data_IF_770253735529
#
_entry.id   IF_770253735529
#
_cell.length_a   1.000
_cell.length_b   1.000
_cell.length_c   1.000
_cell.angle_alpha   90.00
_cell.angle_beta   90.00
_cell.angle_gamma   90.00
#
_symmetry.space_group_name_H-M   'P 1'
#
loop_
_entity.id
_entity.type
_entity.pdbx_description
1 polymer ?
#
# COMPACT_ATOMS: atom_id res chain seq x y z
N UNK A 1 -2.34 -64.24 44.05
CA UNK A 1 -2.04 -62.97 44.41
C UNK A 1 -1.23 -62.41 43.48
N UNK A 2 -1.13 -62.00 42.52
CA UNK A 2 -0.60 -61.86 41.05
C UNK A 2 0.03 -60.67 41.35
N UNK A 3 1.22 -60.02 41.40
CA UNK A 3 1.89 -59.25 40.82
C UNK A 3 2.29 -58.74 39.92
N UNK A 4 1.57 -57.58 39.52
CA UNK A 4 2.07 -57.13 37.91
C UNK A 4 2.58 -55.59 37.33
N UNK A 5 4.14 -55.55 37.52
CA UNK A 5 4.68 -54.54 37.02
C UNK A 5 4.32 -53.66 36.01
N UNK A 6 4.59 -52.75 36.45
CA UNK A 6 3.93 -51.70 35.61
C UNK A 6 5.05 -51.28 34.93
N UNK A 7 4.95 -50.67 33.65
CA UNK A 7 6.12 -50.12 32.96
C UNK A 7 6.39 -49.20 32.54
N UNK A 8 7.34 -48.42 32.94
CA UNK A 8 7.79 -47.37 33.24
C UNK A 8 8.04 -46.52 31.40
N UNK A 9 7.74 -45.43 31.40
CA UNK A 9 7.54 -44.81 30.02
C UNK A 9 9.07 -44.61 29.85
N UNK A 10 10.07 -44.62 29.04
CA UNK A 10 11.18 -43.89 28.17
C UNK A 10 11.26 -42.87 27.76
N UNK A 11 11.04 -41.91 28.02
CA UNK A 11 11.05 -40.26 27.94
C UNK A 11 12.42 -39.76 27.95
N UNK A 12 13.11 -39.89 29.16
CA UNK A 12 14.28 -39.46 29.78
C UNK A 12 15.76 -39.09 28.84
N UNK A 13 15.48 -40.32 27.17
CA UNK A 13 16.76 -40.19 26.70
C UNK A 13 15.98 -39.22 25.60
N UNK A 14 15.19 -39.40 25.27
CA UNK A 14 14.80 -38.63 24.46
C UNK A 14 15.00 -37.01 24.40
N UNK A 15 14.42 -36.42 25.30
CA UNK A 15 14.90 -34.96 25.53
C UNK A 15 15.98 -34.59 25.99
N UNK A 16 17.01 -35.13 26.42
CA UNK A 16 18.09 -35.27 26.59
C UNK A 16 19.30 -34.80 25.75
N UNK A 17 18.80 -35.41 25.05
CA UNK A 17 19.35 -35.18 23.58
C UNK A 17 19.25 -34.14 22.39
N UNK A 18 17.86 -33.50 22.55
CA UNK A 18 17.53 -32.65 21.52
C UNK A 18 17.57 -30.95 21.81
N UNK A 19 17.99 -30.61 23.62
CA UNK A 19 18.40 -29.48 24.07
C UNK A 19 19.37 -29.17 23.67
N UNK A 20 20.45 -29.89 23.73
CA UNK A 20 21.95 -29.52 23.00
C UNK A 20 22.08 -29.09 21.73
N UNK A 21 21.31 -29.60 20.65
CA UNK A 21 21.16 -29.76 19.47
C UNK A 21 20.57 -28.20 18.99
N UNK A 22 19.44 -28.00 19.68
CA UNK A 22 18.46 -26.75 19.81
C UNK A 22 19.35 -25.57 20.37
N UNK A 23 20.40 -25.66 21.00
CA UNK A 23 21.22 -24.89 22.03
C UNK A 23 22.03 -24.80 20.97
N UNK A 24 22.85 -25.59 20.85
CA UNK A 24 24.04 -25.39 19.18
C UNK A 24 23.44 -25.01 17.90
N UNK A 25 22.75 -25.28 17.73
CA UNK A 25 21.47 -24.06 16.28
C UNK A 25 21.61 -22.63 16.47
N UNK A 26 21.30 -22.31 17.75
CA UNK A 26 21.02 -21.15 18.14
C UNK A 26 21.94 -20.71 18.14
N UNK A 27 22.82 -20.94 19.02
CA UNK A 27 24.42 -20.55 19.14
C UNK A 27 25.14 -20.44 17.74
N UNK A 28 25.21 -20.73 16.91
CA UNK A 28 25.73 -20.92 15.31
C UNK A 28 24.52 -19.65 14.73
N UNK A 29 23.61 -19.62 14.94
CA UNK A 29 22.83 -18.51 14.24
C UNK A 29 22.95 -17.15 14.36
N UNK A 30 23.65 -17.02 15.84
CA UNK A 30 23.93 -15.87 16.29
C UNK A 30 24.89 -15.26 15.82
N UNK A 31 26.16 -15.73 14.72
CA UNK A 31 26.43 -15.50 14.34
C UNK A 31 26.76 -14.88 13.00
N UNK A 32 25.34 -14.34 12.34
CA UNK A 32 24.95 -13.65 11.30
C UNK A 32 23.70 -12.47 11.22
N UNK A 33 24.13 -11.44 11.86
CA UNK A 33 23.17 -10.22 11.32
C UNK A 33 22.16 -9.95 12.12
N UNK A 34 22.15 -8.72 13.08
CA UNK A 34 21.62 -7.87 12.84
C UNK A 34 20.05 -8.41 13.70
N UNK A 35 20.67 -7.68 15.31
CA UNK A 35 19.04 -7.48 16.19
C UNK A 35 19.85 -7.80 18.03
N UNK A 36 20.80 -7.18 18.33
CA UNK A 36 21.24 -7.54 19.46
C UNK A 36 20.31 -7.41 20.79
N UNK A 37 19.39 -6.79 20.46
CA UNK A 37 18.76 -6.66 21.43
C UNK A 37 17.99 -7.45 21.86
N UNK A 38 17.48 -8.54 21.09
CA UNK A 38 16.79 -9.60 21.69
C UNK A 38 17.50 -10.48 22.39
N UNK A 39 18.44 -10.55 21.97
CA UNK A 39 19.68 -11.69 22.73
C UNK A 39 20.40 -11.21 23.99
N UNK A 40 19.76 -10.25 24.73
CA UNK A 40 20.15 -9.63 25.56
C UNK A 40 18.94 -10.09 26.94
N UNK A 41 17.74 -10.05 26.12
CA UNK A 41 17.02 -10.81 26.94
C UNK A 41 16.55 -12.44 26.93
N UNK A 42 17.02 -12.99 26.07
CA UNK A 42 16.85 -14.00 25.65
C UNK A 42 18.19 -14.97 26.85
N UNK A 43 19.85 -14.28 26.54
CA UNK A 43 20.34 -15.11 27.70
C UNK A 43 20.20 -15.19 28.68
N UNK A 44 19.18 -14.43 29.77
CA UNK A 44 18.88 -14.80 31.20
C UNK A 44 17.97 -15.84 31.23
N UNK A 45 17.10 -15.76 29.96
CA UNK A 45 15.83 -16.78 30.09
C UNK A 45 16.58 -18.27 29.50
N UNK A 46 17.17 -18.55 29.13
CA UNK A 46 17.89 -19.34 28.57
C UNK A 46 18.86 -20.41 29.67
N UNK A 47 19.41 -19.61 30.42
CA UNK A 47 20.23 -19.92 31.40
C UNK A 47 19.70 -20.56 32.74
N UNK A 48 18.46 -19.54 32.82
CA UNK A 48 17.19 -19.82 34.10
C UNK A 48 16.59 -21.33 33.98
N UNK A 49 16.11 -21.55 32.28
CA UNK A 49 15.73 -22.84 32.04
C UNK A 49 16.82 -23.87 32.47
N UNK A 50 18.11 -23.85 32.23
CA UNK A 50 19.05 -24.62 32.38
C UNK A 50 19.34 -25.08 33.74
N UNK A 51 19.31 -24.06 34.29
CA UNK A 51 19.56 -24.01 35.81
C UNK A 51 18.19 -24.96 36.61
N UNK A 52 17.39 -24.43 36.03
CA UNK A 52 15.98 -25.40 36.50
C UNK A 52 15.83 -26.48 36.32
N UNK A 53 16.16 -26.91 34.82
CA UNK A 53 16.24 -28.61 34.34
C UNK A 53 17.10 -28.99 35.20
N UNK A 54 18.05 -28.34 35.78
CA UNK A 54 19.40 -29.21 35.95
C UNK A 54 19.35 -29.53 37.55
N UNK A 55 18.50 -28.22 38.23
CA UNK A 55 17.88 -29.08 39.65
C UNK A 55 16.78 -29.84 39.93
N UNK A 56 16.10 -29.83 38.66
CA UNK A 56 15.11 -30.84 38.47
C UNK A 56 15.55 -32.14 38.03
N UNK A 57 16.52 -32.88 37.73
CA UNK A 57 17.57 -33.95 37.56
C UNK A 57 17.89 -34.44 38.81
N UNK A 58 18.78 -33.11 39.48
CA UNK A 58 19.40 -34.17 40.73
C UNK A 58 18.40 -34.28 41.99
N UNK A 59 17.04 -33.41 41.61
CA UNK A 59 15.63 -34.11 42.82
C UNK A 59 15.01 -35.76 42.77
N UNK A 60 15.40 -35.75 41.14
CA UNK A 60 14.63 -37.05 40.34
C UNK A 60 15.22 -37.90 41.07
N UNK A 61 17.08 -38.44 41.33
CA UNK A 61 17.66 -38.97 41.84
C UNK A 61 17.92 -39.51 43.11
N UNK A 62 17.69 -38.64 44.16
CA UNK A 62 18.10 -38.67 45.59
C UNK A 62 16.05 -39.41 46.43
N UNK A 63 15.33 -39.26 45.44
CA UNK A 63 14.32 -39.81 45.95
C UNK A 63 14.08 -41.39 46.28
N UNK A 64 15.01 -42.25 46.00
CA UNK A 64 15.16 -43.52 46.23
C UNK A 64 16.39 -44.30 46.55
N UNK A 65 16.51 -44.20 47.92
CA UNK A 65 17.41 -44.61 48.85
C UNK A 65 17.21 -44.44 50.62
N UNK A 66 16.90 -45.63 51.30
CA UNK A 66 17.41 -45.99 52.67
C UNK A 66 16.16 -45.26 53.78
N UNK A 67 15.79 -46.53 53.85
CA UNK A 67 14.82 -46.11 55.10
C UNK A 67 16.29 -46.85 55.67
N UNK A 68 16.83 -46.44 57.39
CA UNK A 68 17.20 -46.93 58.54
C UNK A 68 17.26 -45.74 59.56
N UNK A 69 16.89 -46.08 60.97
CA UNK A 69 16.79 -44.96 62.20
C UNK A 69 17.97 -44.65 62.85
N UNK A 70 18.37 -43.38 62.61
CA UNK A 70 18.21 -42.86 64.05
C UNK A 70 18.08 -41.09 64.35
N UNK A 71 17.63 -40.75 65.47
CA UNK A 71 17.26 -39.19 65.90
C UNK A 71 17.69 -38.01 65.71
N UNK A 72 16.64 -36.92 65.89
CA UNK A 72 16.94 -35.52 65.50
C UNK A 72 17.98 -34.71 65.97
N UNK A 73 18.07 -33.88 65.32
CA UNK A 73 17.97 -32.02 65.76
C UNK A 73 17.61 -31.59 64.56
N UNK A 74 16.70 -30.43 65.48
CA UNK A 74 15.27 -29.76 64.61
C UNK A 74 15.96 -28.58 63.80
N UNK A 75 15.91 -28.15 62.49
CA UNK A 75 15.84 -26.94 61.75
C UNK A 75 16.81 -26.07 61.44
N UNK A 76 17.12 -25.45 60.44
CA UNK A 76 16.17 -24.64 59.67
C UNK A 76 15.88 -24.91 58.27
N UNK A 77 14.86 -25.30 57.61
CA UNK A 77 14.82 -25.45 56.30
C UNK A 77 13.12 -24.82 55.47
N UNK A 78 12.47 -24.53 56.09
CA UNK A 78 11.02 -23.92 55.55
C UNK A 78 11.38 -22.82 54.47
N UNK A 79 12.51 -22.00 54.92
CA UNK A 79 12.57 -20.71 54.75
C UNK A 79 13.49 -20.81 53.09
N UNK A 80 14.23 -21.25 52.59
CA UNK A 80 14.77 -21.14 51.58
C UNK A 80 14.32 -21.71 50.37
N UNK A 81 12.83 -22.82 50.30
CA UNK A 81 12.61 -23.28 49.49
C UNK A 81 10.76 -22.59 49.50
N UNK A 82 10.40 -21.61 50.34
CA UNK A 82 9.11 -20.66 50.47
C UNK A 82 9.84 -19.48 49.87
N UNK A 83 11.02 -19.26 49.19
CA UNK A 83 11.78 -18.23 49.30
C UNK A 83 11.39 -18.53 47.46
N UNK A 84 11.91 -19.45 47.27
CA UNK A 84 11.82 -20.19 45.69
C UNK A 84 10.90 -20.66 45.08
N UNK A 85 10.18 -20.65 45.60
CA UNK A 85 8.38 -20.46 45.72
C UNK A 85 7.59 -19.52 45.32
N UNK A 86 7.88 -18.41 46.34
CA UNK A 86 7.77 -17.15 46.17
C UNK A 86 7.55 -16.20 44.61
N UNK A 87 9.64 -16.36 44.26
CA UNK A 87 9.80 -15.92 43.18
C UNK A 87 9.98 -16.67 41.80
N UNK A 88 9.39 -17.95 42.62
CA UNK A 88 8.25 -18.53 40.98
C UNK A 88 7.01 -18.14 40.67
N UNK A 89 6.00 -17.95 41.86
CA UNK A 89 4.83 -17.07 41.62
C UNK A 89 4.65 -15.86 41.33
N UNK A 90 5.90 -14.84 41.72
CA UNK A 90 6.20 -13.12 40.97
C UNK A 90 6.32 -13.41 39.94
N UNK A 91 7.38 -14.40 39.09
CA UNK A 91 7.64 -14.83 37.72
C UNK A 91 6.47 -15.39 36.72
N UNK A 92 5.40 -16.17 37.82
CA UNK A 92 4.68 -16.19 36.71
C UNK A 92 3.48 -15.25 36.43
N UNK A 93 3.31 -14.92 37.62
CA UNK A 93 2.50 -13.59 37.37
C UNK A 93 2.89 -12.24 36.90
N UNK A 94 3.96 -11.71 36.27
CA UNK A 94 4.98 -11.29 35.45
C UNK A 94 4.55 -11.36 34.08
N UNK A 95 4.48 -12.85 33.77
CA UNK A 95 4.06 -13.56 32.89
C UNK A 95 2.85 -13.55 32.04
N UNK A 96 1.92 -13.63 33.27
CA UNK A 96 0.50 -13.74 32.69
C UNK A 96 0.46 -11.95 31.79
N UNK A 97 0.45 -11.47 33.34
CA UNK A 97 0.71 -9.77 32.68
C UNK A 97 1.22 -9.57 31.70
N UNK A 98 2.27 -9.97 31.14
CA UNK A 98 3.00 -9.62 29.53
C UNK A 98 2.03 -10.43 28.42
N UNK A 99 1.51 -11.91 29.07
CA UNK A 99 0.69 -12.76 28.12
C UNK A 99 -0.73 -12.04 27.97
N UNK A 100 -1.26 -11.07 28.71
CA UNK A 100 -2.61 -10.12 28.30
C UNK A 100 -2.09 -9.23 27.56
N UNK A 101 -0.81 -8.30 27.79
CA UNK A 101 -0.66 -6.94 26.93
C UNK A 101 -0.46 -7.78 25.47
N UNK A 102 0.64 -8.83 25.37
CA UNK A 102 0.40 -9.12 24.00
C UNK A 102 -0.69 -9.72 23.19
N UNK A 103 -1.85 -10.58 23.76
CA UNK A 103 -3.11 -10.71 23.70
C UNK A 103 -4.08 -9.37 23.11
N UNK A 104 -3.89 -8.49 23.71
CA UNK A 104 -4.63 -7.36 23.64
C UNK A 104 -3.70 -6.50 22.32
N UNK A 105 -2.46 -6.50 22.63
CA UNK A 105 -1.58 -5.61 21.30
C UNK A 105 -2.12 -6.63 19.86
N UNK A 106 -2.20 -8.33 20.24
CA UNK A 106 -2.41 -8.90 18.54
C UNK A 106 -4.17 -8.50 18.51
N UNK A 107 -4.86 -8.07 19.57
CA UNK A 107 -6.50 -8.19 18.38
C UNK A 107 -6.24 -6.71 18.20
N UNK A 108 -5.72 -5.30 18.78
CA UNK A 108 -6.02 -4.06 17.86
C UNK A 108 -4.87 -4.24 16.80
N UNK A 109 -3.94 -4.98 16.57
CA UNK A 109 -3.19 -5.22 15.71
C UNK A 109 -4.34 -5.82 14.27
N UNK A 110 -5.21 -6.73 14.77
CA UNK A 110 -5.50 -7.77 13.97
C UNK A 110 -6.81 -6.79 13.45
N UNK A 111 -7.53 -6.16 14.17
CA UNK A 111 -8.83 -4.44 14.21
C UNK A 111 -7.99 -3.64 13.26
N UNK A 112 -6.52 -3.21 13.28
CA UNK A 112 -6.22 -2.03 12.51
C UNK A 112 -5.51 -2.85 10.97
N UNK A 113 -5.41 -3.86 11.33
CA UNK A 113 -5.42 -4.46 9.36
C UNK A 113 -6.34 -4.72 9.09
N UNK A 114 -7.80 -5.20 9.80
CA UNK A 114 -8.97 -5.30 8.79
C UNK A 114 -9.22 -4.21 8.19
N UNK A 115 -9.39 -2.85 9.31
CA UNK A 115 -9.92 -1.42 8.71
C UNK A 115 -8.98 -1.18 7.71
N UNK A 116 -7.44 -0.89 7.79
CA UNK A 116 -6.47 -0.96 6.42
C UNK A 116 -7.07 -2.06 5.34
N UNK A 117 -7.23 -3.08 5.46
CA UNK A 117 -7.74 -3.59 4.61
C UNK A 117 -8.76 -3.30 3.75
N UNK A 118 -10.09 -2.74 4.18
CA UNK A 118 -11.08 -1.87 4.01
C UNK A 118 -10.77 -0.52 3.04
N UNK A 119 -10.18 -0.11 3.68
CA UNK A 119 -9.64 1.16 3.22
C UNK A 119 -8.82 1.47 2.18
N UNK A 120 -7.89 0.08 2.23
CA UNK A 120 -7.38 -0.13 0.74
C UNK A 120 -7.73 -0.62 -0.35
N UNK A 121 -8.85 -1.65 -0.27
CA UNK A 121 -9.85 -2.11 -1.01
C UNK A 121 -10.76 -1.01 -1.28
N UNK A 122 -11.05 0.52 -1.04
CA UNK A 122 -12.27 1.25 -1.35
C UNK A 122 -11.17 2.45 -2.64
N UNK A 123 -9.70 2.74 -1.47
CA UNK A 123 -8.97 3.29 -2.38
C UNK A 123 -8.84 2.80 -4.07
N UNK A 124 -8.09 1.41 -4.03
CA UNK A 124 -8.25 0.94 -5.38
C UNK A 124 -9.72 0.85 -5.99
N UNK A 125 -10.51 0.30 -5.52
CA UNK A 125 -12.23 1.00 -6.66
C UNK A 125 -12.00 2.13 -6.95
N UNK A 126 -11.61 3.13 -6.56
CA UNK A 126 -11.61 5.03 -6.83
C UNK A 126 -11.04 5.20 -7.61
N UNK A 127 -9.68 4.40 -7.26
CA UNK A 127 -8.62 4.68 -8.62
C UNK A 127 -8.91 4.10 -9.77
N UNK A 128 -9.46 3.22 -9.74
CA UNK A 128 -10.26 2.19 -11.09
C UNK A 128 -11.11 3.17 -11.58
N UNK A 129 -12.23 3.47 -10.93
CA UNK A 129 -13.27 4.74 -11.15
C UNK A 129 -12.30 6.11 -11.98
N UNK A 130 -11.17 6.50 -10.91
CA UNK A 130 -10.90 7.38 -11.83
C UNK A 130 -9.80 7.17 -13.62
N UNK A 131 -9.56 5.62 -13.28
CA UNK A 131 -8.70 5.32 -14.45
C UNK A 131 -9.31 5.54 -15.69
N UNK A 132 -10.51 5.01 -15.56
CA UNK A 132 -11.87 4.86 -16.55
C UNK A 132 -12.27 6.68 -16.72
N UNK A 133 -12.03 7.35 -15.72
CA UNK A 133 -12.44 9.31 -16.08
C UNK A 133 -11.57 9.40 -17.20
N UNK A 134 -10.22 9.12 -17.10
CA UNK A 134 -9.18 9.78 -17.55
C UNK A 134 -9.29 9.35 -18.78
N UNK A 135 -9.13 8.04 -18.86
CA UNK A 135 -9.58 7.40 -20.61
C UNK A 135 -10.49 8.46 -21.36
N UNK A 136 -11.66 8.50 -20.59
CA UNK A 136 -12.64 9.08 -21.36
C UNK A 136 -12.44 10.79 -21.35
N UNK A 137 -11.56 11.43 -20.78
CA UNK A 137 -10.77 12.63 -20.67
C UNK A 137 -10.22 12.49 -21.74
N UNK A 138 -9.29 11.41 -22.30
CA UNK A 138 -8.21 11.74 -23.58
C UNK A 138 -8.84 11.75 -24.68
N UNK A 139 -9.76 10.71 -24.74
CA UNK A 139 -10.66 11.17 -25.99
C UNK A 139 -12.04 11.78 -26.20
N UNK A 140 -12.14 12.71 -25.23
CA UNK A 140 -12.83 13.74 -25.21
C UNK A 140 -11.86 15.29 -25.79
N UNK A 141 -10.57 14.62 -25.27
CA UNK A 141 -9.61 15.80 -25.74
C UNK A 141 -9.27 15.64 -27.34
N UNK A 142 -8.91 14.43 -27.44
CA UNK A 142 -8.80 14.17 -29.18
C UNK A 142 -9.81 14.29 -29.77
N UNK A 143 -11.23 14.34 -29.55
CA UNK A 143 -12.15 14.70 -30.35
C UNK A 143 -12.17 16.42 -30.53
N UNK A 144 -12.11 17.29 -29.28
CA UNK A 144 -12.20 18.23 -29.47
C UNK A 144 -10.55 18.97 -30.48
N UNK A 145 -9.64 18.05 -30.32
CA UNK A 145 -8.52 18.14 -30.97
C UNK A 145 -8.92 18.21 -32.51
N UNK A 146 -9.38 17.30 -33.52
CA UNK A 146 -10.16 17.15 -35.09
C UNK A 146 -11.24 17.98 -34.83
N UNK A 147 -12.05 17.76 -33.98
CA UNK A 147 -13.10 18.89 -34.14
C UNK A 147 -11.99 20.44 -34.59
N UNK A 148 -11.34 21.03 -34.00
CA UNK A 148 -11.11 22.51 -34.19
C UNK A 148 -10.02 22.21 -35.14
N UNK A 149 -9.16 21.37 -35.44
CA UNK A 149 -8.97 20.82 -37.32
C UNK A 149 -9.54 21.24 -38.09
N UNK A 150 -10.93 20.63 -37.97
CA UNK A 150 -11.96 20.90 -39.42
C UNK A 150 -12.18 22.27 -39.16
N UNK A 151 -12.71 23.00 -38.17
CA UNK A 151 -13.26 24.60 -37.73
C UNK A 151 -11.43 25.06 -38.66
N UNK A 152 -10.57 24.76 -38.23
CA UNK A 152 -9.55 25.59 -39.16
C UNK A 152 -9.60 25.44 -40.59
N UNK A 153 -10.00 24.16 -41.18
CA UNK A 153 -9.79 23.74 -42.86
C UNK A 153 -11.04 24.87 -43.28
N UNK A 154 -11.94 25.59 -42.58
CA UNK A 154 -13.68 25.78 -43.08
C UNK A 154 -13.18 27.69 -42.87
N UNK A 155 -12.36 27.65 -41.69
CA UNK A 155 -11.83 29.28 -41.84
C UNK A 155 -10.65 29.37 -43.25
N UNK A 156 -9.79 29.18 -43.24
CA UNK A 156 -9.05 28.67 -44.32
C UNK A 156 -10.18 29.38 -45.90
N UNK A 157 -11.03 28.13 -46.05
CA UNK A 157 -12.27 27.91 -47.25
C UNK A 157 -12.74 29.62 -47.34
N UNK A 158 -13.45 30.09 -46.00
CA UNK A 158 -13.99 31.58 -45.80
C UNK A 158 -12.95 32.76 -46.30
N UNK A 159 -12.02 32.86 -45.76
CA UNK A 159 -10.93 33.49 -46.07
C UNK A 159 -10.36 33.83 -47.46
N UNK A 160 -10.25 32.39 -48.49
CA UNK A 160 -10.34 32.09 -49.57
C UNK A 160 -11.61 33.10 -50.71
N UNK A 161 -12.65 32.61 -49.78
CA UNK A 161 -14.22 33.02 -50.35
C UNK A 161 -14.04 34.83 -50.30
N UNK A 162 -13.80 35.58 -48.90
CA UNK A 162 -13.71 36.47 -48.96
C UNK A 162 -12.50 37.33 -49.66
N UNK A 163 -11.42 36.46 -49.98
CA UNK A 163 -10.54 37.23 -51.43
C UNK A 163 -10.80 37.52 -52.47
N UNK A 164 -11.64 36.60 -52.86
CA UNK A 164 -12.66 36.28 -54.24
C UNK A 164 -12.96 37.43 -54.59
N UNK A 165 -14.17 37.40 -53.36
CA UNK A 165 -15.12 38.15 -52.84
C UNK A 165 -14.72 39.75 -53.20
N UNK A 166 -13.50 39.97 -52.73
CA UNK A 166 -12.94 41.28 -53.04
C UNK A 166 -12.68 41.58 -54.27
N UNK A 167 -11.96 40.96 -54.85
CA UNK A 167 -11.42 40.76 -56.35
C UNK A 167 -12.64 40.93 -57.24
N UNK A 168 -13.81 40.32 -57.05
CA UNK A 168 -14.91 40.14 -57.81
C UNK A 168 -15.46 41.86 -57.58
N UNK A 169 -15.21 42.71 -56.63
CA UNK A 169 -15.24 43.79 -56.30
C UNK A 169 -15.02 44.91 -56.47
N UNK A 170 -13.80 44.60 -56.80
CA UNK A 170 -12.37 45.38 -57.46
C UNK A 170 -12.84 45.53 -58.81
N UNK A 171 -12.83 44.22 -59.66
CA UNK A 171 -13.68 44.39 -61.08
C UNK A 171 -14.60 45.12 -61.06
N UNK A 172 -15.49 44.97 -59.96
CA UNK A 172 -16.96 45.53 -60.55
C UNK A 172 -16.79 47.30 -60.76
N UNK A 173 -15.78 47.77 -59.57
CA UNK A 173 -15.53 49.18 -59.22
C UNK A 173 -14.72 49.23 -60.60
N UNK A 174 -13.96 48.97 -60.79
CA UNK A 174 -13.40 49.24 -62.26
C UNK A 174 -14.18 49.43 -63.38
N UNK A 175 -15.27 48.81 -63.93
CA UNK A 175 -16.40 48.64 -64.66
C UNK A 175 -17.24 49.48 -64.40
N UNK A 176 -17.94 50.11 -63.39
CA UNK A 176 -18.43 50.93 -63.04
C UNK A 176 -18.29 52.33 -63.48
N UNK A 177 -16.27 52.64 -62.97
CA UNK A 177 -15.76 53.67 -63.19
C UNK A 177 -15.89 53.85 -65.14
N UNK A 178 -15.72 52.70 -65.60
CA UNK A 178 -15.73 52.74 -66.98
C UNK A 178 -16.31 53.03 -67.49
N UNK A 179 -18.07 52.60 -66.65
CA UNK A 179 -19.20 53.20 -67.68
C UNK A 179 -19.65 54.88 -67.25
N UNK A 180 -18.49 55.48 -66.53
CA UNK A 180 -18.85 57.00 -66.41
C UNK A 180 -20.51 57.02 -65.30
N UNK A 181 -20.84 58.19 -66.19
CA UNK A 181 -22.06 58.58 -64.77
C UNK A 181 -23.36 57.38 -64.77
N UNK A 182 -23.56 56.43 -66.16
CA UNK A 182 -23.89 55.17 -65.95
C UNK A 182 -23.67 54.67 -64.90
N UNK A 183 -22.47 54.65 -64.43
CA UNK A 183 -21.77 53.77 -63.41
C UNK A 183 -22.03 53.53 -61.58
N UNK A 184 -22.59 55.39 -61.90
CA UNK A 184 -21.99 55.54 -59.96
C UNK A 184 -22.72 54.57 -59.24
N UNK A 185 -24.02 54.55 -59.47
CA UNK A 185 -24.74 53.50 -58.66
C UNK A 185 -24.09 52.09 -58.33
N UNK A 186 -23.82 51.22 -59.24
CA UNK A 186 -22.76 50.64 -59.16
C UNK A 186 -21.27 50.57 -58.16
N UNK A 187 -20.77 51.43 -58.95
CA UNK A 187 -19.36 52.08 -57.78
C UNK A 187 -19.90 51.87 -56.26
N UNK A 188 -20.49 52.70 -55.71
CA UNK A 188 -21.00 52.64 -54.48
C UNK A 188 -21.31 50.65 -53.92
N UNK A 189 -21.84 50.60 -54.51
CA UNK A 189 -22.44 49.08 -54.66
C UNK A 189 -21.06 47.84 -54.30
N UNK A 190 -20.43 47.87 -55.32
CA UNK A 190 -18.79 47.24 -55.50
C UNK A 190 -17.58 47.72 -54.04
N UNK A 191 -17.69 49.30 -53.74
CA UNK A 191 -17.13 49.68 -52.49
C UNK A 191 -17.58 49.21 -51.27
N UNK A 192 -19.16 49.05 -51.15
CA UNK A 192 -19.18 48.09 -49.79
C UNK A 192 -18.95 46.65 -50.23
N UNK A 193 -19.58 46.20 -51.14
CA UNK A 193 -18.99 44.68 -51.15
C UNK A 193 -17.68 44.69 -50.33
N UNK A 194 -16.54 44.99 -51.53
CA UNK A 194 -15.17 44.85 -51.12
C UNK A 194 -15.41 45.29 -49.85
N UNK A 195 -15.50 46.08 -48.70
CA UNK A 195 -15.29 46.46 -47.13
C UNK A 195 -16.07 45.22 -46.67
N UNK A 196 -16.99 44.59 -47.23
CA UNK A 196 -17.73 43.79 -46.35
C UNK A 196 -16.89 42.39 -46.54
N UNK A 197 -16.35 42.44 -47.91
CA UNK A 197 -14.72 41.00 -47.91
C UNK A 197 -13.75 41.25 -47.02
N UNK A 198 -13.37 42.89 -47.11
CA UNK A 198 -12.42 42.88 -46.14
C UNK A 198 -12.51 42.47 -44.62
N UNK A 199 -13.76 42.77 -43.94
CA UNK A 199 -14.20 42.58 -42.79
C UNK A 199 -14.31 40.84 -42.53
N UNK A 200 -14.81 40.16 -43.74
CA UNK A 200 -14.51 38.99 -43.36
C UNK A 200 -13.42 38.12 -43.23
N UNK A 201 -12.43 38.63 -43.78
CA UNK A 201 -10.83 37.89 -44.12
C UNK A 201 -10.68 38.58 -42.56
N UNK A 202 -10.66 39.45 -42.21
CA UNK A 202 -10.05 40.21 -40.82
C UNK A 202 -10.62 38.94 -39.41
N UNK A 203 -11.84 39.02 -39.94
CA UNK A 203 -12.80 38.11 -38.69
C UNK A 203 -12.62 36.47 -38.81
N UNK A 204 -12.38 35.96 -40.10
CA UNK A 204 -12.03 34.70 -40.41
C UNK A 204 -10.69 34.43 -39.64
N UNK A 205 -9.50 35.41 -40.10
CA UNK A 205 -8.19 35.23 -39.42
C UNK A 205 -8.07 35.44 -37.69
N UNK A 206 -8.74 36.37 -37.44
CA UNK A 206 -9.07 36.19 -35.73
C UNK A 206 -9.81 35.22 -35.19
N UNK A 207 -10.27 34.44 -35.84
CA UNK A 207 -11.00 32.97 -35.34
C UNK A 207 -10.41 32.61 -35.48
N UNK A 208 -9.32 32.03 -36.46
CA UNK A 208 -8.72 31.27 -36.97
C UNK A 208 -7.22 31.09 -35.51
N UNK A 209 -6.91 31.91 -35.16
CA UNK A 209 -5.67 32.52 -34.08
C UNK A 209 -6.35 31.71 -32.79
N UNK A 210 -8.06 31.86 -32.15
CA UNK A 210 -8.74 31.37 -31.56
C UNK A 210 -8.83 29.97 -31.45
N UNK A 211 -8.65 29.84 -32.55
CA UNK A 211 -9.18 28.27 -33.26
C UNK A 211 -7.53 27.31 -32.80
N UNK A 212 -6.60 27.59 -33.68
CA UNK A 212 -4.89 27.68 -32.84
C UNK A 212 -4.83 27.57 -31.36
N UNK A 213 -5.17 28.31 -30.76
CA UNK A 213 -5.00 28.75 -29.41
C UNK A 213 -5.50 26.98 -28.73
N UNK A 214 -7.20 27.00 -29.15
CA UNK A 214 -8.19 26.06 -28.48
C UNK A 214 -7.18 24.81 -28.75
N UNK A 215 -6.60 24.59 -30.02
CA UNK A 215 -6.08 23.40 -30.52
C UNK A 215 -4.36 22.88 -29.51
N UNK A 216 -4.34 23.69 -29.27
CA UNK A 216 -2.82 24.09 -28.07
C UNK A 216 -3.08 23.79 -26.89
N UNK A 217 -4.09 24.71 -26.81
CA UNK A 217 -4.63 23.97 -24.92
C UNK A 217 -5.29 22.67 -25.43
N UNK A 218 -5.72 21.87 -26.43
CA UNK A 218 -6.23 21.02 -25.84
C UNK A 218 -5.23 19.46 -26.34
N UNK A 219 -4.10 20.13 -26.73
CA UNK A 219 -2.53 18.58 -26.84
C UNK A 219 -2.12 18.55 -25.60
N UNK A 220 -2.17 20.15 -25.13
CA UNK A 220 -1.85 20.49 -23.63
C UNK A 220 -2.69 19.82 -22.64
N UNK A 221 -3.71 19.47 -22.71
CA UNK A 221 -4.64 18.65 -21.78
C UNK A 221 -4.97 17.71 -21.89
N UNK A 222 -4.54 16.78 -23.01
CA UNK A 222 -3.79 15.37 -23.82
C UNK A 222 -2.76 15.16 -23.09
N UNK A 223 -1.75 15.72 -22.66
CA UNK A 223 -0.48 15.47 -22.76
C UNK A 223 -0.76 15.45 -21.29
N UNK A 224 -0.98 16.62 -19.98
CA UNK A 224 -1.40 16.36 -18.64
C UNK A 224 -2.00 15.29 -18.48
N UNK A 225 -3.15 14.74 -19.59
CA UNK A 225 -4.20 13.42 -19.29
C UNK A 225 -3.00 12.21 -18.77
N UNK A 226 -2.67 12.04 -20.54
CA UNK A 226 -1.60 11.35 -20.36
C UNK A 226 -0.45 11.09 -18.77
N UNK A 227 0.01 12.03 -18.79
CA UNK A 227 0.47 12.18 -17.47
C UNK A 227 -0.12 11.68 -16.17
N UNK A 228 -1.43 12.56 -16.10
CA UNK A 228 -2.09 11.80 -14.79
C UNK A 228 -2.23 10.35 -14.36
N UNK A 229 -2.57 9.53 -16.00
CA UNK A 229 -2.70 8.25 -16.21
C UNK A 229 -0.98 7.56 -15.47
N UNK A 230 -0.52 7.92 -15.86
CA UNK A 230 0.41 7.26 -15.56
C UNK A 230 0.99 7.35 -14.10
N UNK A 231 0.64 8.33 -13.65
CA UNK A 231 0.68 8.84 -11.70
C UNK A 231 0.04 7.69 -11.47
N UNK A 232 -1.51 8.00 -11.64
CA UNK A 232 -2.15 6.82 -11.44
C UNK A 232 -2.24 4.98 -11.60
N UNK A 233 -1.34 5.00 -12.62
CA UNK A 233 -1.03 3.40 -12.75
C UNK A 233 0.01 2.95 -11.77
N UNK A 234 0.79 3.91 -11.25
CA UNK A 234 1.79 3.67 -10.20
C UNK A 234 1.40 3.85 -9.07
N UNK A 235 0.32 4.70 -9.13
CA UNK A 235 -0.09 4.67 -7.44
C UNK A 235 -1.26 3.15 -7.55
N UNK A 236 -1.98 2.67 -8.56
CA UNK A 236 -3.08 1.52 -8.44
C UNK A 236 -1.85 0.12 -8.26
N UNK A 237 -0.14 0.67 -8.67
CA UNK A 237 0.60 -0.71 -8.28
C UNK A 237 0.64 -0.68 -6.74
N UNK A 238 0.98 -0.03 -6.24
CA UNK A 238 1.32 0.95 -4.82
C UNK A 238 0.34 0.53 -3.84
N UNK A 239 -0.99 0.68 -4.18
CA UNK A 239 -1.76 0.07 -3.88
C UNK A 239 -2.09 -1.73 -3.67
N UNK A 240 -1.83 -2.25 -4.65
CA UNK A 240 -1.94 -3.34 -5.04
C UNK A 240 -0.62 -4.19 -3.74
N UNK A 241 0.36 -3.84 -3.96
CA UNK A 241 1.47 -3.75 -2.82
C UNK A 241 1.21 -4.07 -1.55
N UNK A 242 0.62 -3.02 -1.07
CA UNK A 242 -0.08 -2.31 0.48
C UNK A 242 -1.05 -3.68 0.69
N UNK A 243 -1.90 -3.82 -0.24
CA UNK A 243 -3.19 -4.61 0.40
C UNK A 243 -2.31 -5.90 0.50
N UNK A 244 -1.27 -6.37 -0.30
CA UNK A 244 -0.54 -7.82 -0.31
C UNK A 244 0.08 -7.47 1.15
N UNK A 245 0.81 -6.78 1.71
CA UNK A 245 1.54 -5.97 3.01
C UNK A 245 0.19 -6.57 3.83
N UNK A 246 -1.20 -6.07 3.66
CA UNK A 246 -2.06 -6.10 4.86
C UNK A 246 -2.38 -7.53 4.95
N UNK A 247 -2.74 -8.12 3.99
CA UNK A 247 -2.82 -9.64 4.10
C UNK A 247 -1.65 -10.55 4.90
N UNK A 248 -0.48 -10.53 4.55
CA UNK A 248 0.75 -10.84 5.81
C UNK A 248 0.24 -10.62 6.67
N UNK A 249 0.31 -8.69 7.36
CA UNK A 249 0.14 -8.87 8.41
C UNK A 249 -1.71 -9.48 9.19
N UNK A 250 -2.19 -9.34 8.87
CA UNK A 250 -3.60 -10.42 9.26
C UNK A 250 -3.31 -11.89 9.16
N UNK A 251 -2.39 -12.69 8.27
CA UNK A 251 -2.25 -14.04 8.62
C UNK A 251 -1.20 -14.22 9.79
N UNK A 252 -0.22 -12.88 9.92
CA UNK A 252 0.67 -12.86 11.17
C UNK A 252 -0.47 -12.66 12.46
N UNK A 253 -1.17 -11.99 12.51
CA UNK A 253 -2.11 -11.84 13.59
C UNK A 253 -2.73 -13.11 14.26
N UNK A 254 -3.28 -13.35 13.33
CA UNK A 254 -4.13 -15.10 13.42
C UNK A 254 -3.10 -16.26 13.98
N UNK A 255 -2.08 -15.84 13.48
CA UNK A 255 -1.21 -16.84 14.25
C UNK A 255 -0.59 -16.66 14.85
N UNK A 256 -0.14 -15.13 15.29
CA UNK A 256 0.43 -14.98 17.00
C UNK A 256 -0.89 -15.32 18.11
N UNK A 257 -2.22 -15.02 17.25
CA UNK A 257 -3.57 -15.22 18.14
C UNK A 257 -3.54 -16.69 18.76
N UNK A 258 -3.25 -17.63 17.31
CA UNK A 258 -3.09 -19.20 17.96
C UNK A 258 -1.86 -19.29 18.93
N UNK A 259 -0.94 -19.11 18.73
CA UNK A 259 0.36 -19.52 19.66
C UNK A 259 -0.04 -18.92 20.64
N UNK A 260 -0.40 -17.70 20.91
CA UNK A 260 -0.67 -17.15 22.42
C UNK A 260 -2.27 -17.89 23.35
N UNK A 261 -3.32 -18.68 22.55
CA UNK A 261 -3.69 -19.44 23.16
C UNK A 261 -3.25 -20.41 23.39
N UNK A 262 -2.33 -21.37 22.53
CA UNK A 262 -1.95 -22.66 23.06
C UNK A 262 -1.07 -22.49 24.11
N UNK A 263 -0.10 -21.44 24.67
CA UNK A 263 0.62 -21.28 25.35
C UNK A 263 0.10 -21.38 26.68
N UNK A 264 -1.64 -20.23 26.56
CA UNK A 264 -2.87 -20.61 27.98
C UNK A 264 -2.95 -21.61 28.07
N UNK A 265 -3.34 -22.92 27.14
CA UNK A 265 -3.58 -24.05 27.37
C UNK A 265 -2.66 -25.23 28.03
N UNK A 266 -1.48 -25.02 27.95
CA UNK A 266 -0.24 -25.45 28.20
C UNK A 266 -0.04 -24.98 29.93
N UNK A 267 -0.14 -24.01 30.63
CA UNK A 267 0.26 -23.49 31.57
C UNK A 267 -1.05 -23.58 32.67
#
# INVERSE_FOLDING_TARGET
MVNRSIPQPRWGAALGIALPTILWALLHFSAKGTNGWIWSDLLPISSALLSSYYLLTQKGKAAHTQTAFAPAPQSPAPMKETGKIRDLQSTLDKAYERFRVAEDATKKTADATREASQKAGRNLSQSEATWKQIQELELALKDIGSATERVGSILEVIDEIAFQTNLLALNASVEAARAGEHGKGFAVVAEEVGRLADKCAVAAQKTSLMIKDSCEKSRTGSRLSEDARKTLESALSEYRETSTLIEKANTLSQSQKKALAGLLDEI
#
